data_IF_260938693580
#
_entry.id   IF_260938693580
#
_cell.length_a   1.000
_cell.length_b   1.000
_cell.length_c   1.000
_cell.angle_alpha   90.00
_cell.angle_beta   90.00
_cell.angle_gamma   90.00
#
_symmetry.space_group_name_H-M   'P 1'
#
loop_
_entity.id
_entity.type
_entity.pdbx_description
1 polymer ?
#
# COMPACT_ATOMS: atom_id res chain seq x y z
N UNK A 1 -39.23 33.51 22.62
CA UNK A 1 -38.84 32.45 24.13
C UNK A 1 -38.36 31.21 23.36
N UNK A 2 -37.42 31.38 22.34
CA UNK A 2 -36.53 30.50 22.19
C UNK A 2 -35.15 29.61 22.79
N UNK A 3 -35.45 28.37 23.52
CA UNK A 3 -34.16 28.05 24.02
C UNK A 3 -33.45 27.35 22.96
N UNK A 4 -32.27 28.16 22.32
CA UNK A 4 -31.28 27.60 21.76
C UNK A 4 -30.46 26.38 22.53
N UNK A 5 -31.06 25.31 22.64
CA UNK A 5 -30.03 24.05 22.65
C UNK A 5 -28.85 24.01 21.92
N UNK A 6 -27.96 24.56 22.60
CA UNK A 6 -26.51 24.03 22.59
C UNK A 6 -26.22 22.69 22.32
N UNK A 7 -26.91 22.03 21.23
CA UNK A 7 -25.75 20.34 20.90
C UNK A 7 -24.44 20.60 19.95
N UNK A 8 -23.55 21.25 20.48
CA UNK A 8 -22.30 21.08 19.96
C UNK A 8 -21.59 19.73 19.91
N UNK A 9 -22.34 19.16 18.18
CA UNK A 9 -21.75 17.82 17.85
C UNK A 9 -20.22 18.16 17.65
N UNK A 10 -19.42 17.56 18.70
CA UNK A 10 -18.07 17.61 18.29
C UNK A 10 -17.85 16.40 17.71
N UNK A 11 -17.33 16.57 16.39
CA UNK A 11 -17.01 16.09 15.21
C UNK A 11 -15.95 15.48 16.15
N UNK A 12 -15.51 14.50 15.97
CA UNK A 12 -14.01 13.69 16.28
C UNK A 12 -13.69 13.51 15.14
N UNK A 13 -12.56 13.73 14.52
CA UNK A 13 -11.87 13.06 13.19
C UNK A 13 -10.94 12.27 13.75
N UNK A 14 -11.60 11.04 13.80
CA UNK A 14 -10.83 10.00 13.87
C UNK A 14 -9.73 9.69 12.15
N UNK A 15 -8.24 10.43 12.74
CA UNK A 15 -7.54 9.84 11.46
C UNK A 15 -6.98 8.46 11.93
N UNK A 16 -7.51 7.23 10.89
CA UNK A 16 -7.13 6.04 11.11
C UNK A 16 -5.25 6.20 9.91
N UNK A 17 -3.99 5.88 10.90
CA UNK A 17 -3.03 5.44 10.58
C UNK A 17 -3.03 4.58 10.16
N UNK A 18 -3.28 4.48 8.62
CA UNK A 18 -2.97 2.77 8.19
C UNK A 18 -1.65 2.38 8.18
N UNK A 19 -1.45 1.87 9.19
CA UNK A 19 0.14 0.83 9.05
C UNK A 19 0.07 0.07 7.53
N UNK A 20 0.66 0.99 6.91
CA UNK A 20 0.76 0.13 5.38
C UNK A 20 2.12 -0.70 5.26
N UNK A 21 1.94 -2.03 5.25
CA UNK A 21 2.60 -3.20 4.85
C UNK A 21 3.42 -2.48 3.57
N UNK A 22 4.88 -2.45 3.82
CA UNK A 22 5.64 -2.49 2.62
C UNK A 22 5.96 -3.09 2.03
N UNK A 23 6.57 -3.21 0.37
CA UNK A 23 6.82 -4.39 -0.27
C UNK A 23 7.59 -3.64 -1.24
N UNK A 24 8.27 -4.59 -1.96
CA UNK A 24 8.96 -4.43 -3.50
C UNK A 24 8.58 -4.67 -4.61
N UNK A 25 8.40 -3.67 -5.78
CA UNK A 25 7.90 -3.78 -7.24
C UNK A 25 9.42 -3.42 -7.97
N UNK A 26 9.16 -4.57 -8.86
CA UNK A 26 10.09 -3.84 -10.29
C UNK A 26 9.58 -2.89 -10.77
N UNK A 27 10.06 -1.57 -11.20
CA UNK A 27 9.37 -0.32 -11.85
C UNK A 27 9.74 -0.64 -13.25
N UNK A 28 9.10 -1.62 -13.78
CA UNK A 28 8.93 -2.02 -15.05
C UNK A 28 7.29 -2.14 -16.03
N UNK A 29 6.99 -1.85 -16.72
CA UNK A 29 5.58 -1.78 -17.15
C UNK A 29 5.09 -3.42 -17.49
N UNK A 30 6.12 -4.15 -17.53
CA UNK A 30 5.93 -5.46 -17.89
C UNK A 30 5.69 -6.57 -16.28
N UNK A 31 5.76 -5.60 -14.93
CA UNK A 31 5.95 -5.92 -13.90
C UNK A 31 4.47 -6.28 -13.35
N UNK A 32 4.37 -8.17 -13.23
CA UNK A 32 2.75 -8.64 -12.60
C UNK A 32 3.22 -8.90 -11.37
N UNK A 33 4.02 -8.78 -10.33
CA UNK A 33 4.25 -9.12 -9.49
C UNK A 33 4.83 -8.29 -8.45
N UNK A 34 4.11 -7.93 -6.99
CA UNK A 34 4.83 -7.56 -5.81
C UNK A 34 5.73 -8.36 -5.22
N UNK A 35 6.87 -8.05 -4.14
CA UNK A 35 7.61 -8.83 -3.06
C UNK A 35 7.72 -8.28 -2.15
N UNK A 36 7.81 -9.54 -1.10
CA UNK A 36 8.24 -8.76 0.69
C UNK A 36 9.32 -8.28 0.47
N UNK A 37 10.18 -8.80 0.12
CA UNK A 37 11.68 -8.59 0.14
C UNK A 37 12.33 -8.46 -1.37
N UNK A 38 13.79 -7.55 -1.57
CA UNK A 38 14.43 -7.21 -2.43
C UNK A 38 15.25 -8.71 -3.30
N UNK A 39 15.13 -9.58 -2.05
CA UNK A 39 15.98 -10.68 -2.31
C UNK A 39 15.52 -12.07 -3.08
N UNK A 40 13.83 -11.74 -3.40
CA UNK A 40 13.11 -12.92 -3.71
C UNK A 40 13.85 -13.05 -5.26
N UNK A 41 13.88 -14.62 -5.66
CA UNK A 41 14.02 -14.91 -6.76
C UNK A 41 13.24 -14.60 -7.87
N UNK A 42 12.11 -14.20 -7.75
CA UNK A 42 11.25 -13.70 -9.24
C UNK A 42 12.08 -12.15 -9.03
N UNK A 43 12.27 -11.18 -8.34
CA UNK A 43 12.88 -10.12 -8.34
C UNK A 43 13.81 -9.87 -9.08
N UNK A 44 15.33 -10.79 -8.65
CA UNK A 44 16.34 -10.46 -8.92
C UNK A 44 16.74 -10.45 -10.42
N UNK A 45 15.36 -10.84 -11.51
CA UNK A 45 16.06 -10.32 -12.92
C UNK A 45 15.86 -9.19 -13.22
N UNK A 46 14.72 -8.46 -12.25
CA UNK A 46 14.69 -7.03 -12.78
C UNK A 46 16.02 -6.10 -13.21
N UNK A 47 15.91 -5.49 -14.73
CA UNK A 47 16.69 -4.76 -14.66
C UNK A 47 16.58 -3.45 -14.64
N UNK A 48 15.33 -2.94 -13.74
CA UNK A 48 14.93 -2.15 -13.81
C UNK A 48 14.94 -1.46 -12.55
N UNK A 49 14.31 -0.52 -11.87
CA UNK A 49 14.11 0.34 -10.53
C UNK A 49 13.22 -0.76 -9.32
N UNK A 50 13.91 -1.06 -8.82
CA UNK A 50 12.99 -1.69 -7.23
C UNK A 50 12.83 -0.77 -6.06
N UNK A 51 11.55 -0.65 -6.52
CA UNK A 51 10.99 0.85 -5.35
C UNK A 51 9.70 -0.19 -4.53
N UNK A 52 10.39 0.59 -3.46
CA UNK A 52 9.10 0.51 -2.06
C UNK A 52 7.94 0.95 -1.91
N UNK A 53 6.99 0.45 -1.84
CA UNK A 53 5.92 0.62 -2.03
C UNK A 53 4.84 0.19 -0.93
N UNK A 54 3.43 0.30 -0.51
CA UNK A 54 2.59 -0.28 -0.36
C UNK A 54 1.76 -1.03 -0.68
N UNK A 55 1.29 -2.39 -0.16
CA UNK A 55 0.88 -3.19 -0.54
C UNK A 55 -0.18 -2.80 -0.97
N UNK A 56 -0.98 -1.70 -0.57
CA UNK A 56 -2.42 -1.61 -1.29
C UNK A 56 -2.18 -0.97 -2.60
N UNK A 57 -0.88 0.26 -2.83
CA UNK A 57 -0.60 0.48 -3.93
C UNK A 57 -0.22 -0.20 -5.26
N UNK A 58 0.50 -1.44 -4.81
CA UNK A 58 1.26 -2.24 -5.80
C UNK A 58 -0.37 -3.45 -6.17
N UNK A 59 -1.27 -3.83 -5.26
CA UNK A 59 -2.55 -4.17 -5.32
C UNK A 59 -3.74 -3.50 -6.44
N UNK A 60 -3.70 -1.67 -6.42
CA UNK A 60 -3.98 -0.82 -7.60
C UNK A 60 -3.51 -0.69 -8.46
N UNK A 61 -2.06 -1.25 -8.53
CA UNK A 61 -1.35 -1.30 -9.99
C UNK A 61 -1.60 -3.02 -10.38
N UNK A 62 -2.56 -3.69 -10.19
CA UNK A 62 -2.92 -4.84 -10.56
C UNK A 62 -1.82 -5.92 -9.99
N UNK A 63 -0.62 -5.60 -9.91
CA UNK A 63 0.13 -6.66 -9.23
C UNK A 63 -0.13 -7.94 -8.09
N UNK A 64 0.00 -9.13 -8.45
CA UNK A 64 -0.21 -9.80 -7.50
C UNK A 64 1.16 -10.67 -6.73
N UNK A 65 0.55 -10.91 -5.28
CA UNK A 65 1.73 -11.53 -4.70
C UNK A 65 2.56 -12.47 -5.71
N UNK A 66 3.64 -12.67 -5.48
CA UNK A 66 4.80 -13.22 -6.57
C UNK A 66 4.86 -14.79 -5.66
N UNK A 67 5.12 -15.52 -6.34
CA UNK A 67 4.62 -17.06 -5.87
C UNK A 67 5.76 -17.85 -5.38
N UNK A 68 7.11 -17.11 -5.51
CA UNK A 68 8.40 -17.20 -4.79
C UNK A 68 8.41 -16.64 -3.44
N UNK A 69 8.11 -16.52 -2.72
CA UNK A 69 7.73 -15.46 -1.61
C UNK A 69 7.70 -16.88 -0.51
N UNK A 70 9.14 -17.68 -0.54
CA UNK A 70 9.08 -18.72 0.65
C UNK A 70 9.73 -17.51 2.02
#
# INVERSE_FOLDING_TARGET
MIKLLLSSALFVVVSASSNSTKVYICDSENSVAYHYTKNCRGIKPCTHDVLEVTVVKAKEKGLRLCGWED
#
